data_IF_844402900037
#
_entry.id   IF_844402900037
#
_cell.length_a   1.000
_cell.length_b   1.000
_cell.length_c   1.000
_cell.angle_alpha   90.00
_cell.angle_beta   90.00
_cell.angle_gamma   90.00
#
_symmetry.space_group_name_H-M   'P 1'
#
loop_
_entity.id
_entity.type
_entity.pdbx_description
1 polymer ?
#
# COMPACT_ATOMS: atom_id res chain seq x y z
N UNK A 1 -4.88 -18.45 -40.42
CA UNK A 1 -5.40 -20.20 -40.67
C UNK A 1 -6.61 -20.18 -40.58
N UNK A 2 -7.05 -21.24 -41.80
CA UNK A 2 -9.13 -21.38 -41.72
C UNK A 2 -8.91 -22.44 -40.14
N UNK A 3 -9.75 -22.54 -39.45
CA UNK A 3 -10.30 -22.96 -38.72
C UNK A 3 -10.95 -23.88 -39.36
N UNK A 4 -10.39 -25.33 -39.44
CA UNK A 4 -11.33 -26.40 -40.27
C UNK A 4 -12.46 -26.23 -39.83
N UNK A 5 -13.62 -26.78 -40.82
CA UNK A 5 -14.94 -26.81 -40.70
C UNK A 5 -15.44 -27.77 -39.63
N UNK A 6 -14.94 -28.82 -39.07
CA UNK A 6 -15.24 -29.31 -38.03
C UNK A 6 -15.07 -28.98 -36.58
N UNK A 7 -14.08 -28.13 -36.80
CA UNK A 7 -13.81 -27.26 -35.17
C UNK A 7 -15.04 -26.36 -35.10
N UNK A 8 -15.82 -25.26 -35.92
CA UNK A 8 -16.50 -24.74 -35.90
C UNK A 8 -18.06 -25.38 -35.44
N UNK A 9 -18.25 -26.72 -36.57
CA UNK A 9 -19.33 -27.47 -35.64
C UNK A 9 -19.39 -27.89 -34.75
N UNK A 10 -18.05 -28.38 -33.71
CA UNK A 10 -17.89 -28.53 -32.43
C UNK A 10 -18.47 -27.07 -31.45
N UNK A 11 -17.82 -26.16 -32.05
CA UNK A 11 -18.11 -24.69 -30.96
C UNK A 11 -19.60 -24.57 -31.27
N UNK A 12 -19.94 -24.58 -32.31
CA UNK A 12 -21.51 -24.36 -32.36
C UNK A 12 -22.49 -25.30 -31.33
N UNK A 13 -22.16 -26.45 -31.43
CA UNK A 13 -22.39 -27.50 -30.55
C UNK A 13 -22.46 -27.31 -29.51
N UNK A 14 -21.31 -27.17 -28.46
CA UNK A 14 -21.05 -26.87 -27.54
C UNK A 14 -21.69 -25.15 -26.64
N UNK A 15 -21.75 -24.66 -27.87
CA UNK A 15 -22.43 -23.56 -27.15
C UNK A 15 -23.84 -23.58 -27.25
N UNK A 16 -24.54 -24.13 -28.45
CA UNK A 16 -25.69 -24.52 -28.11
C UNK A 16 -26.00 -24.97 -26.77
N UNK A 17 -25.48 -26.13 -26.60
CA UNK A 17 -25.49 -26.76 -25.58
C UNK A 17 -25.54 -25.71 -23.84
N UNK A 18 -24.72 -25.12 -24.36
CA UNK A 18 -24.67 -24.55 -22.87
C UNK A 18 -25.64 -23.25 -22.73
N UNK A 19 -25.73 -22.91 -24.19
CA UNK A 19 -27.60 -21.84 -24.21
C UNK A 19 -28.75 -23.03 -23.62
N UNK A 20 -28.80 -23.88 -23.84
CA UNK A 20 -30.05 -24.94 -23.52
C UNK A 20 -29.98 -25.37 -22.29
N UNK A 21 -29.38 -25.18 -21.58
CA UNK A 21 -28.82 -26.47 -20.16
C UNK A 21 -29.00 -24.83 -18.53
N UNK A 22 -29.14 -24.13 -19.33
CA UNK A 22 -29.43 -23.03 -18.22
C UNK A 22 -29.27 -23.11 -16.32
N UNK A 23 -30.71 -24.19 -16.62
CA UNK A 23 -31.06 -24.46 -14.94
C UNK A 23 -30.28 -25.54 -14.58
N UNK A 24 -29.66 -26.42 -15.22
CA UNK A 24 -29.34 -27.82 -15.35
C UNK A 24 -27.81 -27.26 -14.51
N UNK A 25 -26.94 -26.09 -15.65
CA UNK A 25 -25.72 -25.86 -15.08
C UNK A 25 -25.34 -24.69 -14.09
N UNK A 26 -26.28 -24.39 -13.44
CA UNK A 26 -26.70 -22.79 -12.37
C UNK A 26 -26.83 -23.68 -11.47
N UNK A 27 -27.57 -25.12 -11.47
CA UNK A 27 -27.69 -25.83 -10.44
C UNK A 27 -26.36 -26.79 -10.01
N UNK A 28 -25.19 -27.14 -11.50
CA UNK A 28 -24.50 -28.01 -10.97
C UNK A 28 -23.22 -26.80 -10.42
N UNK A 29 -23.68 -25.34 -10.82
CA UNK A 29 -22.05 -24.88 -10.82
C UNK A 29 -22.36 -24.41 -9.47
N UNK A 30 -23.27 -23.76 -8.94
CA UNK A 30 -24.06 -23.33 -7.29
C UNK A 30 -23.18 -24.79 -6.58
N UNK A 31 -23.19 -26.15 -6.69
CA UNK A 31 -23.07 -27.19 -5.72
C UNK A 31 -21.58 -26.90 -5.92
N UNK A 32 -20.79 -26.76 -6.82
CA UNK A 32 -19.64 -27.49 -6.89
C UNK A 32 -18.55 -26.17 -6.59
N UNK A 33 -19.14 -24.87 -6.51
CA UNK A 33 -18.46 -23.73 -6.63
C UNK A 33 -19.07 -23.20 -5.15
N UNK A 34 -20.24 -23.37 -4.49
CA UNK A 34 -20.65 -22.96 -3.24
C UNK A 34 -20.81 -21.66 -3.25
N UNK A 35 -20.89 -20.95 -4.23
CA UNK A 35 -20.82 -19.51 -4.47
C UNK A 35 -22.67 -18.96 -4.78
N UNK A 36 -22.67 -18.00 -4.06
CA UNK A 36 -24.10 -17.57 -4.42
C UNK A 36 -25.19 -17.47 -5.75
N UNK A 37 -26.11 -18.28 -5.83
CA UNK A 37 -27.05 -18.50 -6.45
C UNK A 37 -27.35 -17.16 -8.04
N UNK A 38 -27.11 -15.69 -7.12
CA UNK A 38 -27.43 -14.99 -7.54
C UNK A 38 -25.84 -14.64 -8.72
N UNK A 39 -25.10 -14.00 -7.51
CA UNK A 39 -23.47 -14.00 -8.61
C UNK A 39 -23.37 -14.76 -9.88
N UNK A 40 -23.77 -16.20 -9.91
CA UNK A 40 -23.36 -17.22 -10.27
C UNK A 40 -24.38 -16.86 -11.98
N UNK A 41 -25.90 -16.31 -11.57
CA UNK A 41 -26.36 -16.19 -12.45
C UNK A 41 -26.48 -15.13 -13.57
N UNK A 42 -25.99 -13.49 -12.71
CA UNK A 42 -25.22 -12.68 -13.37
C UNK A 42 -24.17 -13.17 -14.28
N UNK A 43 -23.03 -13.80 -14.08
CA UNK A 43 -21.99 -14.50 -14.50
C UNK A 43 -22.59 -15.44 -15.43
N UNK A 44 -23.56 -16.32 -15.59
CA UNK A 44 -23.89 -17.10 -16.46
C UNK A 44 -25.36 -15.97 -17.52
N UNK A 45 -25.53 -15.01 -17.40
CA UNK A 45 -26.42 -14.08 -18.25
C UNK A 45 -25.31 -13.49 -19.00
N UNK A 46 -24.05 -12.62 -18.20
CA UNK A 46 -22.79 -12.18 -19.12
C UNK A 46 -22.30 -13.17 -20.31
N UNK A 47 -22.52 -14.86 -19.65
CA UNK A 47 -21.58 -15.85 -20.49
C UNK A 47 -22.31 -15.72 -21.61
N UNK A 48 -23.57 -15.80 -21.40
CA UNK A 48 -24.60 -16.41 -22.12
C UNK A 48 -24.91 -15.20 -23.41
N UNK A 49 -24.89 -13.73 -23.12
CA UNK A 49 -24.88 -12.64 -24.18
C UNK A 49 -23.54 -12.34 -24.82
N UNK A 50 -22.19 -12.96 -24.03
CA UNK A 50 -21.05 -13.07 -24.95
C UNK A 50 -21.10 -14.09 -26.05
N UNK A 51 -21.11 -15.38 -25.92
CA UNK A 51 -21.23 -16.59 -26.63
C UNK A 51 -21.95 -16.38 -27.66
N UNK A 52 -23.33 -15.80 -27.28
CA UNK A 52 -24.50 -15.32 -28.83
C UNK A 52 -24.41 -14.02 -29.30
N UNK A 53 -22.67 -13.55 -29.33
CA UNK A 53 -22.48 -12.73 -30.06
C UNK A 53 -21.33 -12.77 -31.01
N UNK A 54 -21.89 -12.21 -32.14
CA UNK A 54 -20.94 -12.76 -33.50
C UNK A 54 -19.50 -12.54 -32.68
N UNK A 55 -19.15 -11.14 -32.56
CA UNK A 55 -17.76 -10.93 -32.27
C UNK A 55 -16.86 -11.14 -31.00
N UNK A 56 -17.81 -12.24 -30.00
CA UNK A 56 -16.86 -12.32 -29.13
C UNK A 56 -16.60 -12.18 -28.22
N UNK A 57 -17.02 -11.00 -27.71
CA UNK A 57 -16.39 -10.07 -26.67
C UNK A 57 -16.64 -10.45 -25.26
N UNK A 58 -15.90 -10.36 -24.35
CA UNK A 58 -16.17 -10.94 -22.95
C UNK A 58 -16.09 -9.94 -21.90
N UNK A 59 -15.96 -8.65 -22.34
CA UNK A 59 -16.19 -7.60 -21.67
C UNK A 59 -17.00 -7.17 -20.24
N UNK A 60 -18.28 -7.53 -20.74
CA UNK A 60 -18.86 -7.79 -19.62
C UNK A 60 -18.81 -9.40 -18.31
N UNK A 61 -18.26 -9.95 -18.68
CA UNK A 61 -18.09 -11.23 -17.90
C UNK A 61 -16.61 -10.46 -17.39
N UNK A 62 -15.39 -10.14 -18.04
CA UNK A 62 -13.98 -9.43 -17.50
C UNK A 62 -15.10 -8.35 -16.47
N UNK A 63 -15.78 -7.81 -16.37
CA UNK A 63 -16.21 -6.23 -15.56
C UNK A 63 -16.81 -7.47 -14.43
N UNK A 64 -17.23 -7.85 -14.50
CA UNK A 64 -17.78 -8.95 -13.35
C UNK A 64 -17.12 -9.64 -12.41
N UNK A 65 -16.33 -10.54 -13.39
CA UNK A 65 -14.62 -11.25 -12.52
C UNK A 65 -14.36 -10.27 -11.56
N UNK A 66 -13.62 -9.17 -12.46
CA UNK A 66 -13.05 -7.86 -11.74
C UNK A 66 -13.73 -7.30 -10.38
N UNK A 67 -15.09 -7.22 -10.69
CA UNK A 67 -15.81 -6.41 -9.52
C UNK A 67 -15.35 -7.90 -8.22
N UNK A 68 -16.06 -8.98 -8.87
CA UNK A 68 -16.23 -10.68 -7.53
C UNK A 68 -14.38 -10.53 -7.10
N UNK A 69 -13.56 -10.06 -7.94
CA UNK A 69 -12.40 -10.72 -7.56
C UNK A 69 -11.70 -9.31 -6.32
N UNK A 70 -12.25 -8.12 -6.91
CA UNK A 70 -11.84 -7.04 -5.83
C UNK A 70 -12.41 -6.54 -4.73
N UNK A 71 -13.73 -6.89 -4.91
CA UNK A 71 -14.52 -7.63 -3.69
C UNK A 71 -13.90 -8.58 -2.51
N UNK A 72 -13.79 -9.96 -2.71
CA UNK A 72 -12.83 -10.56 -1.97
C UNK A 72 -11.67 -10.58 -1.84
N UNK A 73 -11.11 -9.65 -2.77
CA UNK A 73 -9.67 -8.89 -1.50
C UNK A 73 -9.68 -8.10 -0.56
N UNK A 74 -11.36 -7.65 -0.55
CA UNK A 74 -11.45 -6.94 0.66
C UNK A 74 -11.71 -7.47 1.59
N UNK A 75 -12.15 -8.47 1.54
CA UNK A 75 -12.89 -9.68 1.92
C UNK A 75 -11.41 -10.65 2.46
N UNK A 76 -10.28 -10.84 2.42
CA UNK A 76 -9.46 -11.60 2.62
C UNK A 76 -9.48 -12.97 2.10
N UNK A 77 -10.27 -13.14 0.77
CA UNK A 77 -10.00 -14.85 0.32
C UNK A 77 -9.36 -15.02 -0.06
N UNK A 78 -8.64 -16.19 -0.91
CA UNK A 78 -7.15 -16.28 -1.64
C UNK A 78 -7.63 -15.93 -2.89
N UNK A 79 -7.11 -16.00 -4.26
CA UNK A 79 -7.28 -15.49 -5.22
C UNK A 79 -7.63 -17.14 -6.13
N UNK A 80 -7.54 -18.31 -5.34
CA UNK A 80 -7.89 -19.05 -5.42
C UNK A 80 -9.21 -19.44 -5.56
N UNK A 81 -10.06 -18.68 -4.26
CA UNK A 81 -11.31 -18.82 -4.21
C UNK A 81 -12.25 -18.38 -5.64
N UNK A 82 -11.84 -17.60 -6.47
CA UNK A 82 -12.99 -16.62 -7.31
C UNK A 82 -11.79 -17.62 -8.63
N UNK A 83 -10.90 -18.38 -8.81
CA UNK A 83 -10.53 -18.74 -9.82
C UNK A 83 -11.37 -20.47 -9.65
N UNK A 84 -11.38 -20.90 -8.51
CA UNK A 84 -12.38 -22.21 -8.36
C UNK A 84 -13.49 -22.19 -8.56
N UNK A 85 -14.59 -20.73 -8.43
CA UNK A 85 -15.56 -20.75 -8.53
C UNK A 85 -15.73 -20.78 -10.77
N UNK A 86 -14.90 -20.21 -11.55
CA UNK A 86 -15.10 -20.06 -12.56
C UNK A 86 -14.54 -21.16 -13.31
N UNK A 87 -13.81 -21.80 -12.39
CA UNK A 87 -12.88 -23.46 -13.27
C UNK A 87 -13.96 -24.59 -12.97
N UNK A 88 -14.75 -24.26 -11.77
CA UNK A 88 -16.25 -25.21 -11.19
C UNK A 88 -17.19 -25.66 -12.99
N UNK A 89 -17.12 -24.10 -13.22
CA UNK A 89 -17.90 -24.19 -15.15
C UNK A 89 -17.70 -25.11 -15.69
N UNK A 90 -16.67 -25.82 -15.63
CA UNK A 90 -15.85 -26.53 -16.46
C UNK A 90 -16.95 -28.16 -16.52
N UNK A 91 -16.75 -28.21 -15.19
CA UNK A 91 -17.23 -29.67 -14.99
C UNK A 91 -18.72 -29.60 -14.67
N UNK A 92 -19.60 -28.34 -14.63
CA UNK A 92 -20.96 -28.63 -15.08
C UNK A 92 -21.22 -28.47 -16.45
N UNK A 93 -20.30 -28.27 -17.19
CA UNK A 93 -20.66 -28.23 -18.58
C UNK A 93 -20.00 -29.14 -19.26
N UNK A 94 -18.87 -30.13 -18.71
CA UNK A 94 -18.95 -31.19 -19.31
C UNK A 94 -19.64 -32.57 -18.68
N UNK A 95 -20.33 -32.38 -17.48
CA UNK A 95 -21.87 -33.48 -17.23
C UNK A 95 -22.45 -32.98 -18.49
N UNK A 96 -22.89 -31.72 -18.99
CA UNK A 96 -23.71 -31.42 -19.83
C UNK A 96 -23.21 -32.35 -20.91
N UNK A 97 -22.31 -31.83 -21.63
CA UNK A 97 -21.50 -32.68 -23.17
C UNK A 97 -21.67 -34.32 -23.11
N UNK A 98 -21.16 -35.24 -21.82
CA UNK A 98 -21.41 -35.97 -22.01
C UNK A 98 -22.68 -36.69 -21.64
N UNK A 99 -23.94 -36.22 -21.18
CA UNK A 99 -24.82 -36.42 -21.38
C UNK A 99 -25.54 -36.73 -22.71
N UNK A 100 -25.22 -35.22 -23.61
CA UNK A 100 -25.38 -34.64 -24.90
C UNK A 100 -25.04 -36.47 -26.30
N UNK A 101 -24.02 -37.02 -25.51
CA UNK A 101 -23.72 -38.51 -26.21
C UNK A 101 -23.29 -38.21 -27.23
N UNK A 102 -22.66 -36.73 -27.79
CA UNK A 102 -22.50 -36.87 -29.13
C UNK A 102 -21.15 -36.40 -29.17
N UNK A 103 -19.98 -36.61 -29.91
CA UNK A 103 -18.89 -37.02 -29.92
C UNK A 103 -18.38 -35.44 -30.42
N UNK A 104 -19.00 -34.49 -31.33
CA UNK A 104 -19.45 -33.25 -31.04
C UNK A 104 -19.18 -31.87 -29.98
N UNK A 105 -20.18 -32.10 -29.36
CA UNK A 105 -19.98 -31.54 -27.58
C UNK A 105 -18.97 -31.62 -27.23
N UNK A 106 -18.01 -32.93 -26.91
CA UNK A 106 -17.06 -33.16 -26.26
C UNK A 106 -15.97 -32.40 -26.99
N UNK A 107 -15.74 -32.44 -28.25
CA UNK A 107 -15.06 -31.64 -29.24
C UNK A 107 -14.95 -30.11 -28.99
N UNK A 108 -15.77 -29.75 -28.51
CA UNK A 108 -16.56 -28.46 -28.49
C UNK A 108 -16.23 -27.84 -26.90
N UNK A 109 -15.99 -28.83 -26.05
CA UNK A 109 -15.71 -28.64 -24.62
C UNK A 109 -14.12 -28.16 -24.28
N UNK A 110 -13.27 -28.47 -24.98
CA UNK A 110 -11.83 -27.79 -24.96
C UNK A 110 -11.51 -26.88 -25.58
N UNK A 111 -12.52 -25.92 -26.26
CA UNK A 111 -12.28 -24.71 -26.62
C UNK A 111 -13.16 -24.15 -25.41
N UNK A 112 -14.31 -24.34 -24.98
CA UNK A 112 -15.13 -23.89 -24.16
C UNK A 112 -13.87 -23.98 -22.72
N UNK A 113 -13.76 -25.48 -22.53
CA UNK A 113 -12.44 -25.35 -21.23
C UNK A 113 -11.53 -24.14 -21.26
N UNK A 114 -10.22 -23.86 -22.80
CA UNK A 114 -9.75 -22.66 -22.79
C UNK A 114 -10.40 -21.57 -22.55
N UNK A 115 -11.48 -21.37 -22.69
CA UNK A 115 -12.47 -19.65 -22.54
C UNK A 115 -12.39 -19.50 -21.26
N UNK A 116 -12.65 -20.65 -20.18
CA UNK A 116 -12.71 -20.48 -18.69
C UNK A 116 -11.41 -20.85 -17.97
N UNK A 117 -10.54 -21.27 -18.61
CA UNK A 117 -9.03 -21.00 -17.74
C UNK A 117 -8.37 -19.27 -18.72
N UNK A 118 -8.67 -18.66 -19.57
CA UNK A 118 -8.53 -17.48 -20.09
C UNK A 118 -9.01 -16.75 -18.58
N UNK A 119 -10.40 -16.62 -18.30
CA UNK A 119 -11.08 -16.00 -17.51
C UNK A 119 -10.98 -16.44 -16.17
N UNK A 120 -10.51 -17.56 -15.68
CA UNK A 120 -10.16 -17.98 -14.55
C UNK A 120 -8.62 -17.25 -14.16
N UNK A 121 -7.67 -17.42 -15.45
CA UNK A 121 -6.35 -16.43 -14.74
C UNK A 121 -6.71 -14.81 -14.67
N UNK A 122 -7.48 -14.41 -15.86
CA UNK A 122 -7.71 -13.10 -15.57
C UNK A 122 -8.41 -12.50 -14.19
N UNK A 123 -9.01 -13.42 -13.26
CA UNK A 123 -9.28 -13.38 -12.00
C UNK A 123 -8.57 -13.17 -11.29
N UNK A 124 -7.26 -13.92 -11.81
CA UNK A 124 -6.10 -14.24 -10.76
C UNK A 124 -5.24 -12.58 -11.02
N UNK A 125 -5.04 -12.27 -12.43
CA UNK A 125 -4.07 -11.28 -12.21
C UNK A 125 -5.17 -10.16 -11.67
N UNK A 126 -6.44 -10.08 -11.72
CA UNK A 126 -6.81 -9.12 -11.48
C UNK A 126 -7.07 -8.84 -9.96
N UNK A 127 -7.15 -10.12 -9.13
CA UNK A 127 -6.94 -9.95 -7.65
C UNK A 127 -5.30 -9.63 -7.07
N UNK A 128 -4.72 -10.06 -7.95
CA UNK A 128 -3.03 -9.69 -7.93
C UNK A 128 -2.64 -8.36 -7.85
N UNK A 129 -3.07 -7.47 -9.12
CA UNK A 129 -3.36 -6.02 -9.29
C UNK A 129 -4.07 -4.81 -8.05
N UNK A 130 -4.99 -6.00 -7.34
CA UNK A 130 -6.21 -5.16 -6.64
C UNK A 130 -5.31 -5.44 -5.11
N UNK A 131 -4.41 -6.44 -4.95
CA UNK A 131 -3.75 -6.51 -3.71
C UNK A 131 -2.19 -5.90 -3.35
N UNK A 132 -1.98 -5.70 -4.87
CA UNK A 132 -0.87 -4.45 -4.79
C UNK A 132 -1.20 -3.61 -4.52
N UNK A 133 -2.21 -2.72 -5.45
CA UNK A 133 -2.91 -1.29 -4.68
C UNK A 133 -2.98 -1.35 -3.25
N UNK A 134 -3.53 -2.21 -3.26
CA UNK A 134 -4.03 -1.93 -1.19
C UNK A 134 -2.56 -1.88 -0.78
N UNK A 135 -1.63 -3.02 -0.66
CA UNK A 135 -0.31 -3.06 -0.18
C UNK A 135 0.56 -1.21 -0.31
N UNK A 136 0.60 -0.69 -1.65
CA UNK A 136 1.23 0.36 -1.78
C UNK A 136 0.44 1.75 -1.11
N UNK A 137 -1.13 1.62 -1.49
CA UNK A 137 -1.70 2.85 -0.90
C UNK A 137 -1.67 2.67 1.08
N UNK A 138 -1.55 1.36 1.56
CA UNK A 138 -1.25 1.25 2.83
C UNK A 138 0.33 1.67 3.23
N UNK A 139 1.35 1.59 2.55
CA UNK A 139 2.63 1.82 2.36
C UNK A 139 2.80 3.29 2.60
N UNK A 140 1.67 3.95 1.64
CA UNK A 140 2.12 5.15 1.73
C UNK A 140 1.15 6.17 2.90
N UNK A 141 0.14 5.68 3.15
CA UNK A 141 -0.54 6.15 4.60
C UNK A 141 0.28 5.63 5.34
N UNK A 142 1.22 4.77 5.98
CA UNK A 142 2.17 4.71 6.54
C UNK A 142 3.49 5.71 6.71
N UNK A 143 3.67 6.23 5.39
CA UNK A 143 4.49 7.04 5.51
C UNK A 143 4.06 8.23 5.65
N UNK A 144 2.93 8.40 5.54
CA UNK A 144 2.36 9.96 5.64
C UNK A 144 2.36 10.14 7.46
N UNK A 145 1.61 9.39 8.39
CA UNK A 145 1.88 9.21 9.80
C UNK A 145 2.87 8.57 10.45
N UNK A 146 3.90 8.46 9.67
CA UNK A 146 5.38 8.48 9.95
C UNK A 146 6.57 9.67 11.07
N UNK A 147 6.05 10.72 10.71
CA UNK A 147 6.43 11.75 11.04
C UNK A 147 5.59 12.98 10.91
N UNK A 148 4.88 13.38 12.17
CA UNK A 148 3.98 14.54 12.86
C UNK A 148 5.43 15.56 12.90
N UNK A 149 4.77 16.50 12.37
CA UNK A 149 5.47 18.28 12.52
C UNK A 149 4.76 18.21 13.65
N UNK A 150 5.10 18.57 14.90
CA UNK A 150 4.38 19.04 16.18
C UNK A 150 5.23 20.77 16.60
N UNK A 151 3.70 21.60 17.15
CA UNK A 151 4.22 22.70 17.36
C UNK A 151 4.47 22.65 19.30
N UNK A 152 5.97 22.59 19.50
CA UNK A 152 6.53 22.53 21.12
C UNK A 152 5.62 24.16 21.69
N UNK A 153 5.52 25.06 21.07
CA UNK A 153 5.70 26.29 21.56
C UNK A 153 5.05 27.15 20.34
N UNK A 154 4.85 28.64 20.84
CA UNK A 154 4.76 29.60 20.45
C UNK A 154 6.19 29.69 19.86
N UNK A 155 5.97 30.77 17.98
CA UNK A 155 7.02 30.35 17.19
C UNK A 155 8.25 28.80 17.27
N UNK A 156 7.50 28.14 18.13
CA UNK A 156 8.59 26.41 18.11
C UNK A 156 8.03 25.53 17.85
N UNK A 157 8.62 24.90 16.45
CA UNK A 157 7.73 23.49 16.33
C UNK A 157 8.86 22.46 16.00
N UNK A 158 8.78 21.04 16.32
CA UNK A 158 9.67 20.10 16.11
C UNK A 158 9.28 18.94 15.09
N UNK A 159 10.62 18.34 14.99
CA UNK A 159 10.06 17.11 13.86
C UNK A 159 10.95 16.06 14.41
N UNK A 160 10.19 14.64 15.38
CA UNK A 160 10.92 13.47 15.75
C UNK A 160 11.42 12.61 14.45
N UNK A 161 12.41 11.98 14.38
CA UNK A 161 12.39 11.13 13.62
C UNK A 161 12.44 9.92 14.48
N UNK A 162 11.73 9.07 14.09
CA UNK A 162 11.62 7.74 14.59
C UNK A 162 11.80 6.73 13.06
N UNK A 163 12.87 5.12 13.71
CA UNK A 163 13.01 4.25 12.54
C UNK A 163 13.79 4.66 11.75
N UNK A 164 14.49 3.66 10.70
CA UNK A 164 14.87 4.26 9.78
C UNK A 164 14.62 5.16 9.13
N UNK A 165 15.41 6.01 8.65
CA UNK A 165 15.39 7.11 7.42
C UNK A 165 15.75 6.19 5.94
N UNK A 166 14.83 6.97 4.75
CA UNK A 166 15.21 6.76 3.67
C UNK A 166 14.85 7.58 3.17
N UNK A 167 15.52 8.14 1.59
CA UNK A 167 15.58 9.43 1.15
C UNK A 167 14.18 9.80 0.75
N UNK A 168 13.25 8.86 0.42
CA UNK A 168 11.01 9.30 0.28
C UNK A 168 10.58 9.46 1.23
N UNK A 169 11.08 9.13 2.51
CA UNK A 169 10.47 10.05 3.89
C UNK A 169 11.39 11.04 4.14
N UNK A 170 12.43 11.05 3.98
CA UNK A 170 13.30 12.79 4.16
C UNK A 170 12.75 13.51 3.63
N UNK A 171 12.30 13.65 2.22
CA UNK A 171 11.54 14.58 1.34
C UNK A 171 10.04 14.47 2.05
N UNK A 172 9.56 14.06 2.49
CA UNK A 172 7.91 14.13 3.16
C UNK A 172 8.61 14.67 4.40
N UNK A 173 9.10 14.43 5.27
CA UNK A 173 9.50 14.99 6.34
C UNK A 173 9.72 16.53 6.17
N UNK A 174 11.13 17.10 4.92
CA UNK A 174 11.37 18.06 4.39
C UNK A 174 10.18 19.09 4.26
N UNK A 175 9.22 18.70 3.36
CA UNK A 175 8.07 19.18 2.68
C UNK A 175 6.78 19.64 3.95
N UNK A 176 6.52 18.68 4.71
CA UNK A 176 5.88 19.11 6.39
C UNK A 176 5.73 20.06 7.13
N UNK A 177 8.10 20.40 7.43
CA UNK A 177 8.10 21.04 8.07
C UNK A 177 8.57 22.58 7.93
N UNK A 178 8.59 22.59 6.26
CA UNK A 178 8.50 24.13 5.77
C UNK A 178 7.38 24.35 5.90
N UNK A 179 6.53 23.64 5.36
CA UNK A 179 4.54 24.23 4.98
C UNK A 179 4.30 23.99 6.43
N UNK A 180 4.41 23.69 7.89
CA UNK A 180 4.57 24.18 8.80
C UNK A 180 4.87 25.46 9.10
N UNK A 181 6.15 25.49 9.02
CA UNK A 181 6.79 26.99 9.21
C UNK A 181 6.58 27.88 9.00
N UNK A 182 5.86 27.97 7.53
CA UNK A 182 5.08 28.69 7.32
C UNK A 182 3.85 29.11 7.92
N UNK A 183 2.43 27.82 7.94
CA UNK A 183 1.37 27.67 8.60
C UNK A 183 1.46 28.81 9.70
N UNK A 184 2.48 28.12 10.35
CA UNK A 184 2.16 28.91 12.10
C UNK A 184 3.28 29.55 12.42
N UNK A 185 4.26 30.32 11.34
CA UNK A 185 4.72 31.12 11.55
C UNK A 185 6.39 31.67 12.28
N UNK A 186 6.91 30.38 12.72
CA UNK A 186 7.56 29.61 13.48
C UNK A 186 9.15 29.74 13.13
N UNK A 187 9.64 30.94 13.74
CA UNK A 187 11.22 31.39 13.94
C UNK A 187 12.21 29.65 13.77
N UNK A 188 11.75 28.72 14.57
CA UNK A 188 12.96 27.64 15.65
C UNK A 188 12.22 26.45 14.76
N UNK A 189 13.10 25.84 14.48
CA UNK A 189 12.67 23.89 14.21
C UNK A 189 13.76 23.53 15.11
N UNK A 190 13.26 22.29 15.79
CA UNK A 190 13.87 21.16 16.58
C UNK A 190 13.72 19.59 15.74
N UNK A 191 14.56 19.54 15.05
CA UNK A 191 14.90 18.01 14.49
C UNK A 191 15.39 17.32 15.35
N UNK A 192 14.68 16.43 15.74
CA UNK A 192 15.28 15.13 16.78
C UNK A 192 15.02 14.21 16.33
N UNK A 193 16.42 13.63 16.36
CA UNK A 193 17.08 12.01 15.74
C UNK A 193 17.36 10.93 16.69
N UNK A 194 17.06 11.28 17.53
CA UNK A 194 16.99 10.35 19.22
C UNK A 194 16.37 9.04 18.81
N UNK A 195 15.64 8.93 17.96
CA UNK A 195 14.76 7.29 17.68
C UNK A 195 15.54 6.73 16.32
N UNK A 196 16.50 7.60 15.79
CA UNK A 196 17.11 6.96 14.32
C UNK A 196 18.27 6.52 14.85
N UNK A 197 18.09 4.99 14.50
CA UNK A 197 19.11 3.82 14.43
C UNK A 197 20.97 4.07 13.99
N UNK A 198 20.71 4.54 12.98
CA UNK A 198 21.83 4.67 11.94
C UNK A 198 21.94 5.59 11.11
N UNK A 199 22.90 6.51 10.78
CA UNK A 199 22.78 7.85 10.13
C UNK A 199 23.60 7.53 8.73
N UNK A 200 23.46 7.61 7.26
CA UNK A 200 24.29 7.11 6.15
C UNK A 200 24.64 8.46 5.40
N UNK A 201 25.17 8.24 4.10
CA UNK A 201 25.60 10.00 3.45
C UNK A 201 24.04 10.32 3.00
N UNK A 202 23.38 9.35 2.79
CA UNK A 202 22.04 9.74 2.19
C UNK A 202 20.96 10.72 2.74
N UNK A 203 21.08 10.37 3.99
CA UNK A 203 19.90 10.66 5.25
C UNK A 203 20.81 11.97 5.70
N UNK A 204 21.79 12.02 6.05
CA UNK A 204 23.04 13.04 6.23
C UNK A 204 22.82 13.96 5.54
N UNK A 205 22.51 13.86 4.18
CA UNK A 205 22.62 14.82 2.90
C UNK A 205 20.89 15.54 2.80
N UNK A 206 20.01 14.71 3.12
CA UNK A 206 19.12 15.25 3.55
C UNK A 206 18.75 16.11 4.61
N UNK A 207 18.98 15.94 5.58
CA UNK A 207 18.96 15.86 7.01
C UNK A 207 19.57 17.59 6.63
N UNK A 208 20.36 17.70 5.85
CA UNK A 208 21.49 19.41 5.74
C UNK A 208 20.68 19.98 4.77
N UNK A 209 19.72 19.23 3.56
CA UNK A 209 19.53 19.93 2.67
C UNK A 209 17.94 20.82 3.44
N UNK A 210 17.10 20.21 4.01
CA UNK A 210 16.03 20.34 5.01
C UNK A 210 16.57 21.41 5.82
N UNK A 211 17.34 21.57 6.55
CA UNK A 211 17.87 22.70 7.68
C UNK A 211 18.45 24.12 7.05
N UNK A 212 19.12 24.08 5.38
CA UNK A 212 19.08 24.75 4.86
C UNK A 212 17.94 25.60 3.98
N UNK A 213 17.44 24.65 3.72
CA UNK A 213 15.66 24.62 3.42
C UNK A 213 15.11 25.78 4.48
N UNK A 214 14.86 25.31 5.70
CA UNK A 214 14.31 25.72 6.89
C UNK A 214 14.87 27.50 7.04
N UNK A 215 16.35 27.34 6.65
CA UNK A 215 16.93 28.62 7.55
C UNK A 215 16.56 29.80 6.21
N UNK A 216 16.38 29.21 4.61
CA UNK A 216 16.29 30.41 3.60
C UNK A 216 14.48 30.67 4.00
N UNK A 217 13.84 29.98 4.85
CA UNK A 217 12.30 30.44 4.73
C UNK A 217 12.46 31.00 6.49
N UNK A 218 13.93 31.48 6.48
CA UNK A 218 13.62 32.76 8.48
C UNK A 218 14.04 31.70 9.50
N UNK A 219 13.65 30.16 9.15
CA UNK A 219 13.66 29.26 10.78
C UNK A 219 15.04 28.72 11.06
N UNK A 220 15.70 28.89 12.32
CA UNK A 220 16.54 28.35 13.05
C UNK A 220 16.57 27.36 13.25
N UNK A 221 17.12 26.19 12.40
CA UNK A 221 17.14 24.46 12.75
C UNK A 221 18.01 24.38 13.85
N UNK A 222 17.62 23.50 14.88
CA UNK A 222 18.68 22.83 16.08
C UNK A 222 17.94 21.34 15.39
N UNK A 223 19.30 20.62 15.91
CA UNK A 223 19.14 19.12 15.75
C UNK A 223 19.47 18.58 17.18
N UNK A 224 18.64 17.80 17.91
CA UNK A 224 18.79 16.98 18.91
C UNK A 224 18.96 15.40 18.89
N UNK A 225 19.76 14.39 19.88
CA UNK A 225 19.35 13.33 19.63
C UNK A 225 20.46 12.81 18.99
N UNK A 226 21.83 13.27 18.42
CA UNK A 226 22.88 12.45 17.90
C UNK A 226 23.81 11.60 19.09
N UNK A 227 23.62 10.84 18.98
CA UNK A 227 24.10 9.43 19.51
C UNK A 227 25.61 9.68 19.29
N UNK A 228 26.72 9.16 20.20
CA UNK A 228 28.09 8.73 19.65
C UNK A 228 28.47 8.33 18.67
N UNK A 229 27.62 7.20 18.42
CA UNK A 229 27.59 5.99 16.59
C UNK A 229 27.52 7.12 15.79
N UNK A 230 26.35 7.72 15.51
CA UNK A 230 26.08 8.90 15.10
C UNK A 230 27.15 10.16 14.29
N UNK A 231 27.58 11.06 15.64
CA UNK A 231 28.22 11.58 15.59
C UNK A 231 29.70 10.84 14.66
N UNK A 232 30.61 9.74 15.35
CA UNK A 232 31.42 9.24 14.29
C UNK A 232 31.21 8.88 12.78
N UNK A 233 29.81 8.17 12.76
CA UNK A 233 29.99 8.44 11.55
C UNK A 233 29.61 9.43 10.64
N UNK A 234 29.04 10.65 10.75
CA UNK A 234 28.79 11.67 10.52
C UNK A 234 30.29 12.34 10.05
N UNK A 235 31.14 11.82 11.10
CA UNK A 235 32.64 12.31 11.23
C UNK A 235 33.80 11.78 9.99
N UNK A 236 33.37 10.55 9.92
CA UNK A 236 33.73 9.17 8.99
C UNK A 236 33.60 9.87 7.16
N UNK A 237 32.18 10.05 7.41
CA UNK A 237 31.36 10.52 5.86
C UNK A 237 31.76 11.51 5.31
N UNK A 238 32.66 12.77 6.08
CA UNK A 238 33.47 13.67 6.31
C UNK A 238 32.02 15.04 5.68
N UNK A 239 30.77 14.58 6.48
CA UNK A 239 30.16 15.67 6.40
C UNK A 239 30.09 16.60 7.11
N UNK A 240 30.56 17.86 6.80
CA UNK A 240 30.57 19.13 7.72
C UNK A 240 28.95 19.25 8.04
N UNK A 241 28.70 19.91 9.32
CA UNK A 241 27.25 20.55 9.55
C UNK A 241 27.67 21.94 10.13
N UNK A 242 28.57 22.29 9.66
CA UNK A 242 29.08 24.00 10.01
C UNK A 242 28.74 24.50 11.28
N UNK A 243 27.49 25.52 10.64
CA UNK A 243 26.89 26.31 12.13
C UNK A 243 25.76 25.44 12.71
N UNK A 244 25.61 24.86 12.55
CA UNK A 244 24.36 23.92 12.68
C UNK A 244 24.23 23.59 14.40
N UNK A 245 23.57 24.12 14.67
CA UNK A 245 23.42 23.91 16.12
C UNK A 245 22.73 22.58 16.71
N UNK A 246 23.69 22.00 17.68
CA UNK A 246 23.26 20.78 17.86
C UNK A 246 23.14 20.73 19.63
N UNK A 247 22.20 19.66 19.89
CA UNK A 247 22.23 19.29 21.17
C UNK A 247 21.82 17.86 21.79
N UNK A 248 22.22 17.40 22.83
CA UNK A 248 22.27 15.86 23.33
C UNK A 248 20.87 15.50 23.53
N UNK A 249 19.52 16.27 24.02
CA UNK A 249 18.51 15.96 24.12
C UNK A 249 17.59 16.70 23.38
N UNK A 250 16.47 16.15 23.25
CA UNK A 250 14.90 17.11 22.95
C UNK A 250 14.50 18.47 23.70
N UNK A 251 15.05 18.02 25.06
CA UNK A 251 14.70 19.24 26.17
C UNK A 251 15.62 20.48 25.99
N UNK A 252 16.93 20.09 25.64
CA UNK A 252 18.34 20.44 25.89
C UNK A 252 17.84 21.44 24.09
N UNK A 253 17.39 21.16 23.36
CA UNK A 253 17.47 21.69 21.88
C UNK A 253 16.07 22.46 22.20
N UNK A 254 15.04 22.53 22.80
CA UNK A 254 13.69 23.40 23.47
C UNK A 254 14.41 24.33 23.92
N UNK A 255 14.89 23.98 25.17
CA UNK A 255 15.36 25.05 25.64
C UNK A 255 16.70 25.71 25.34
N UNK A 256 17.17 25.66 24.33
CA UNK A 256 17.93 26.70 23.40
C UNK A 256 16.77 27.81 22.57
N UNK A 257 16.09 26.80 21.75
CA UNK A 257 14.99 27.67 21.13
C UNK A 257 14.54 28.26 21.65
N UNK A 258 13.84 28.34 23.01
CA UNK A 258 13.28 29.01 24.19
C UNK A 258 13.56 30.15 24.33
N UNK A 259 15.11 30.19 24.86
CA UNK A 259 16.01 31.07 24.97
C UNK A 259 16.04 32.02 23.85
N UNK A 260 16.46 31.50 22.62
CA UNK A 260 16.04 32.64 21.38
C UNK A 260 15.39 32.87 21.31
N UNK A 261 13.66 32.61 21.29
CA UNK A 261 12.80 33.01 21.43
C UNK A 261 12.45 34.46 22.38
N UNK A 262 13.57 35.04 23.38
CA UNK A 262 13.37 35.53 24.10
C UNK A 262 12.79 35.43 25.49
N UNK A 263 12.46 33.64 26.06
CA UNK A 263 11.35 32.94 27.11
C UNK A 263 12.82 32.54 28.14
N UNK A 264 12.23 33.03 29.10
CA UNK A 264 13.44 32.21 30.18
C UNK A 264 12.26 31.24 31.05
N UNK A 265 12.91 29.90 31.23
CA UNK A 265 12.52 28.90 31.81
C UNK A 265 13.41 29.06 33.47
N UNK A 266 12.42 30.01 34.13
CA UNK A 266 12.61 30.05 35.78
C UNK A 266 12.16 28.85 36.05
N UNK A 267 13.42 27.68 36.48
CA UNK A 267 13.45 26.77 37.66
C UNK A 267 12.72 27.05 39.19
N UNK A 268 12.46 26.27 39.94
CA UNK A 268 12.02 26.35 41.42
C UNK A 268 12.92 25.77 41.38
N UNK A 269 13.47 26.56 42.60
CA UNK A 269 15.21 26.73 43.01
C UNK A 269 15.14 25.45 44.04
N UNK A 270 16.04 24.21 43.66
CA UNK A 270 16.49 23.16 44.45
C UNK A 270 17.41 23.79 45.38
N UNK A 271 16.77 23.85 46.67
CA UNK A 271 16.90 24.00 48.36
C UNK A 271 17.69 22.33 48.00
N UNK A 272 19.53 22.37 48.18
CA UNK A 272 20.30 21.53 48.47
C UNK A 272 20.62 21.59 50.09
N UNK A 273 20.06 20.60 50.67
CA UNK A 273 20.51 20.43 52.13
C UNK A 273 21.61 19.86 52.39
N UNK A 274 22.60 20.79 52.82
CA UNK A 274 23.99 20.54 53.61
C UNK A 274 24.47 19.42 54.31
N UNK A 275 24.31 18.34 54.17
CA UNK A 275 24.98 17.61 55.48
C UNK A 275 26.29 17.88 55.64
N UNK A 276 26.48 18.87 56.94
CA UNK A 276 28.00 18.48 57.45
C UNK A 276 28.12 17.24 58.12
N UNK A 277 29.18 16.74 57.46
CA UNK A 277 30.10 15.93 58.09
C UNK A 277 30.89 16.14 59.52
N UNK A 278 30.59 15.80 60.73
CA UNK A 278 30.97 16.28 61.74
C UNK A 278 32.43 14.67 62.00
N UNK A 279 33.22 15.20 62.21
CA UNK A 279 34.37 14.60 62.30
C UNK A 279 34.47 13.88 63.77
N UNK A 280 34.95 12.95 63.87
CA UNK A 280 35.35 12.19 65.56
C UNK A 280 35.93 10.97 64.85
#
# INVERSE_FOLDING_TARGET
MRVTVPADAARRRIVELFLSSEERLLQRWTQLSGASPDDLRDLYEALRTALSSDDGDFADVRGLLAELSRARVRQGHTPSDTARLVFSLKEALYEAAEADGGPEALRGFVWFSRLVDDLGLFTFETYTAARERIILDQAEQLLELSTPVVKLWEGIVAVPLVGTLDSARTQVVMEKLLQTLVDTGSEHAVIDITGVPAVDTQVAQHLLKTVVAARLMGAECVISGIRPQIAHTIVTLGIEFGDIVTKASLADALSYALKRSGVEITGAAKTRVAVRAERA
#
